data_IF_899865963054
#
_entry.id   IF_899865963054
#
_cell.length_a   1.000
_cell.length_b   1.000
_cell.length_c   1.000
_cell.angle_alpha   90.00
_cell.angle_beta   90.00
_cell.angle_gamma   90.00
#
_symmetry.space_group_name_H-M   'P 1'
#
loop_
_entity.id
_entity.type
_entity.pdbx_description
1 polymer ?
#
# COMPACT_ATOMS: atom_id res chain seq x y z
N UNK A 1 34.84 7.66 -28.38
CA UNK A 1 34.67 6.29 -28.48
C UNK A 1 35.24 5.48 -27.28
N UNK A 2 34.38 4.35 -27.48
CA UNK A 2 34.23 3.55 -26.39
C UNK A 2 35.25 2.59 -27.05
N UNK A 3 36.36 2.14 -25.68
CA UNK A 3 37.70 1.42 -26.07
C UNK A 3 37.05 0.12 -25.65
N UNK A 4 37.63 -1.07 -26.23
CA UNK A 4 37.71 -2.29 -25.58
C UNK A 4 38.17 -2.31 -23.72
N UNK A 5 37.46 -2.95 -22.90
CA UNK A 5 37.69 -2.84 -21.86
C UNK A 5 36.95 -1.76 -20.95
N UNK A 6 36.23 -0.31 -21.60
CA UNK A 6 35.84 0.68 -20.91
C UNK A 6 34.32 -0.02 -20.32
N UNK A 7 34.31 0.16 -18.62
CA UNK A 7 33.31 -0.12 -17.70
C UNK A 7 31.95 1.10 -18.06
N UNK A 8 31.09 1.07 -18.10
CA UNK A 8 29.58 1.92 -17.81
C UNK A 8 29.18 1.78 -16.55
N UNK A 9 28.98 2.07 -15.70
CA UNK A 9 28.22 2.02 -14.12
C UNK A 9 26.74 2.88 -14.59
N UNK A 10 25.51 2.25 -14.33
CA UNK A 10 24.33 2.33 -14.11
C UNK A 10 23.82 1.90 -12.72
N UNK A 11 23.94 3.06 -12.11
CA UNK A 11 23.01 3.44 -10.93
C UNK A 11 21.55 4.12 -11.17
N UNK A 12 20.81 3.08 -10.30
CA UNK A 12 19.41 3.41 -10.35
C UNK A 12 18.86 3.75 -8.99
N UNK A 13 18.18 4.97 -8.55
CA UNK A 13 17.19 5.20 -7.36
C UNK A 13 16.42 4.21 -7.42
N UNK A 14 16.53 3.08 -6.69
CA UNK A 14 15.41 2.35 -6.50
C UNK A 14 14.37 2.45 -4.61
N UNK A 15 14.72 3.25 -4.71
CA UNK A 15 13.60 3.65 -3.26
C UNK A 15 12.17 4.02 -3.96
N UNK A 16 11.40 3.30 -2.64
CA UNK A 16 10.19 3.42 -2.83
C UNK A 16 9.56 4.59 -2.71
N UNK A 17 8.54 4.86 -3.36
CA UNK A 17 7.44 5.71 -4.22
C UNK A 17 5.87 5.82 -3.98
N UNK A 18 5.64 6.67 -3.27
CA UNK A 18 3.79 6.54 -3.94
C UNK A 18 3.72 7.35 -4.96
N UNK A 19 2.88 7.02 -6.21
CA UNK A 19 2.58 6.97 -7.37
C UNK A 19 0.70 7.04 -7.25
N UNK A 20 0.59 8.31 -7.88
CA UNK A 20 -1.26 8.72 -8.02
C UNK A 20 -1.79 8.64 -9.10
N UNK A 21 -2.60 8.36 -9.30
CA UNK A 21 -3.05 8.28 -10.66
C UNK A 21 -3.84 9.70 -11.33
N UNK A 22 -3.72 9.86 -12.99
CA UNK A 22 -4.74 11.02 -12.90
C UNK A 22 -5.98 10.86 -12.70
N UNK A 23 -6.10 11.90 -12.01
CA UNK A 23 -8.06 12.69 -11.63
C UNK A 23 -9.11 12.11 -12.41
N UNK A 24 -8.84 11.89 -14.04
CA UNK A 24 -9.67 11.13 -14.79
C UNK A 24 -10.15 9.60 -14.26
N UNK A 25 -8.80 9.50 -13.73
CA UNK A 25 -9.45 7.10 -13.49
C UNK A 25 -10.49 7.22 -11.96
N UNK A 26 -11.70 7.57 -12.36
CA UNK A 26 -12.68 7.39 -10.98
C UNK A 26 -12.58 6.71 -10.01
N UNK A 27 -11.96 5.65 -10.33
CA UNK A 27 -11.86 4.09 -9.78
C UNK A 27 -11.14 4.12 -8.65
N UNK A 28 -9.99 4.88 -8.84
CA UNK A 28 -9.03 5.35 -7.71
C UNK A 28 -8.40 6.49 -7.30
N UNK A 29 -9.55 7.55 -7.37
CA UNK A 29 -9.62 8.69 -6.78
C UNK A 29 -9.18 8.86 -5.14
N UNK A 30 -8.70 9.87 -4.69
CA UNK A 30 -8.00 9.25 -3.42
C UNK A 30 -6.92 8.04 -2.93
N UNK A 31 -6.88 7.44 -3.88
CA UNK A 31 -6.20 6.43 -3.62
C UNK A 31 -3.98 6.74 -4.17
N UNK A 32 -3.41 5.97 -3.38
CA UNK A 32 -2.38 5.52 -4.22
C UNK A 32 -1.87 4.30 -4.24
N UNK A 33 -0.62 4.31 -4.83
CA UNK A 33 -0.28 2.64 -5.23
C UNK A 33 1.36 2.88 -4.88
N UNK A 34 1.94 1.61 -4.10
CA UNK A 34 3.12 2.03 -3.24
C UNK A 34 4.26 0.91 -4.89
N UNK A 35 5.21 1.65 -5.03
CA UNK A 35 5.93 1.36 -6.16
C UNK A 35 7.18 1.42 -5.60
N UNK A 36 8.34 0.17 -5.82
CA UNK A 36 10.03 0.39 -5.62
C UNK A 36 10.62 -0.40 -7.24
N UNK A 37 11.45 1.11 -7.77
CA UNK A 37 12.08 0.56 -8.89
C UNK A 37 10.79 0.21 -9.94
N UNK A 38 10.93 -0.67 -10.43
CA UNK A 38 10.00 -1.06 -11.40
C UNK A 38 8.88 -1.79 -11.11
N UNK A 39 8.61 -2.16 -10.02
CA UNK A 39 7.55 -3.09 -9.40
C UNK A 39 6.13 -2.32 -8.06
N UNK A 40 5.29 -2.35 -8.84
CA UNK A 40 3.92 -2.29 -7.89
C UNK A 40 3.91 -3.57 -7.01
N UNK A 41 3.79 -2.43 -5.68
CA UNK A 41 3.62 -3.32 -4.66
C UNK A 41 1.76 -3.55 -3.85
N UNK A 42 1.59 -4.87 -2.99
CA UNK A 42 0.02 -4.54 -2.53
C UNK A 42 0.01 -5.12 -1.49
N UNK A 43 -0.67 -4.35 -0.62
CA UNK A 43 -1.01 -5.50 0.94
C UNK A 43 -1.76 -6.31 0.27
N UNK A 44 -1.78 -7.53 1.00
CA UNK A 44 -2.27 -8.90 1.37
C UNK A 44 -3.68 -9.25 2.77
N UNK A 45 -4.37 -9.98 2.59
CA UNK A 45 -5.06 -10.09 3.99
C UNK A 45 -4.22 -10.93 4.81
N UNK A 46 -3.76 -12.02 4.68
CA UNK A 46 -2.79 -12.34 5.85
C UNK A 46 -2.14 -11.57 6.57
N UNK A 47 -1.31 -10.70 5.83
CA UNK A 47 -0.34 -9.95 6.35
C UNK A 47 -1.07 -8.95 7.42
N UNK A 48 -2.01 -8.45 7.33
CA UNK A 48 -3.67 -7.16 8.13
C UNK A 48 -4.44 -8.00 8.61
N UNK A 49 -4.81 -8.86 9.55
CA UNK A 49 -5.52 -9.74 9.38
C UNK A 49 -6.69 -8.94 10.46
N UNK A 50 -6.16 -8.10 11.60
CA UNK A 50 -6.83 -7.02 12.27
C UNK A 50 -8.31 -6.21 11.67
N UNK A 51 -8.39 -6.35 10.22
CA UNK A 51 -9.13 -5.25 9.68
C UNK A 51 -9.32 -6.14 8.17
N UNK A 52 -10.57 -5.61 7.79
CA UNK A 52 -10.21 -6.00 6.19
C UNK A 52 -9.42 -4.57 5.94
N UNK A 53 -8.87 -4.99 4.51
CA UNK A 53 -7.82 -4.10 3.60
C UNK A 53 -8.94 -2.83 2.98
N UNK A 54 -10.08 -2.91 3.52
CA UNK A 54 -10.90 -1.80 3.19
C UNK A 54 -11.14 -0.70 3.74
N UNK A 55 -11.07 -0.68 5.35
CA UNK A 55 -10.85 -0.28 6.02
C UNK A 55 -9.39 0.30 6.40
N UNK A 56 -8.50 0.22 5.73
CA UNK A 56 -6.82 0.78 5.63
C UNK A 56 -6.79 1.79 4.93
N UNK A 57 -6.96 3.18 6.03
CA UNK A 57 -5.83 4.22 5.09
C UNK A 57 -4.59 4.57 5.42
N UNK A 58 -3.83 4.65 4.53
CA UNK A 58 -2.25 4.79 4.20
C UNK A 58 -1.48 6.13 5.12
N UNK A 59 -0.73 6.15 5.46
CA UNK A 59 -0.35 7.82 5.91
C UNK A 59 0.99 8.33 4.97
N UNK A 60 0.21 8.75 3.81
CA UNK A 60 1.36 9.13 2.90
C UNK A 60 2.02 10.15 2.58
N UNK A 61 2.16 10.68 3.93
CA UNK A 61 3.37 12.09 4.61
C UNK A 61 4.23 11.43 5.28
N UNK A 62 4.33 9.53 5.79
CA UNK A 62 4.95 9.06 6.29
C UNK A 62 5.85 8.63 5.51
N UNK A 63 7.00 8.24 5.86
CA UNK A 63 8.38 7.49 5.53
C UNK A 63 7.90 6.25 4.80
N UNK A 64 8.39 5.64 3.88
CA UNK A 64 8.46 3.86 3.92
C UNK A 64 9.50 3.44 3.88
N UNK A 65 9.50 2.39 4.41
CA UNK A 65 10.82 1.14 5.25
C UNK A 65 10.64 0.45 3.67
N UNK A 66 11.91 -0.03 4.00
CA UNK A 66 12.08 -1.13 2.82
C UNK A 66 12.99 -2.20 3.89
N UNK A 67 12.49 -3.67 3.22
CA UNK A 67 13.20 -4.84 4.09
C UNK A 67 12.67 -5.98 3.08
N UNK A 68 14.51 -6.48 3.01
CA UNK A 68 14.33 -7.91 2.62
C UNK A 68 14.11 -8.87 3.32
N UNK A 69 13.53 -9.78 2.75
CA UNK A 69 13.07 -10.90 3.35
C UNK A 69 13.05 -12.23 2.72
N UNK A 70 14.96 -12.95 2.87
CA UNK A 70 15.09 -14.10 1.63
C UNK A 70 14.02 -15.17 2.06
N UNK A 71 13.19 -15.10 3.18
CA UNK A 71 12.65 -16.55 3.96
C UNK A 71 10.87 -16.36 3.28
N UNK A 72 10.53 -14.98 2.58
CA UNK A 72 9.29 -15.05 2.00
C UNK A 72 9.14 -14.73 0.21
N UNK A 73 8.24 -15.83 0.22
CA UNK A 73 7.63 -15.94 -1.08
C UNK A 73 9.25 -15.77 -2.14
N UNK A 74 9.99 -16.67 -1.84
CA UNK A 74 11.41 -16.94 -2.45
C UNK A 74 12.50 -15.63 -2.29
N UNK A 75 12.51 -14.75 -1.84
CA UNK A 75 13.32 -13.84 -1.41
C UNK A 75 12.80 -12.55 -1.76
N UNK A 76 11.67 -11.93 -1.73
CA UNK A 76 10.88 -10.97 -1.90
C UNK A 76 11.88 -9.57 -0.82
N UNK A 77 11.72 -8.39 -1.55
CA UNK A 77 11.77 -7.01 -0.58
C UNK A 77 10.43 -6.58 -0.78
N UNK A 78 9.85 -6.10 0.83
CA UNK A 78 8.77 -5.58 0.89
C UNK A 78 9.14 -3.95 1.44
N UNK A 79 7.95 -3.78 1.32
CA UNK A 79 8.04 -1.93 1.46
C UNK A 79 6.91 -1.52 2.86
N UNK A 80 7.24 -1.10 3.76
CA UNK A 80 6.40 -0.51 5.47
C UNK A 80 6.06 0.62 5.35
N UNK A 81 5.10 0.69 5.65
CA UNK A 81 4.20 2.14 5.74
C UNK A 81 2.96 1.96 6.82
N UNK A 82 3.10 3.42 7.69
CA UNK A 82 2.43 3.85 8.22
C UNK A 82 0.82 3.51 8.10
N UNK A 83 -0.15 3.73 8.66
CA UNK A 83 -1.73 3.67 8.08
C UNK A 83 -1.93 3.50 9.42
N UNK A 84 -3.79 3.78 9.22
CA UNK A 84 -4.66 3.47 10.29
C UNK A 84 -5.78 3.02 9.31
N UNK A 85 -6.43 2.08 10.77
CA UNK A 85 -7.83 1.69 10.38
C UNK A 85 -9.00 2.70 10.61
N UNK A 86 -9.90 2.70 9.81
CA UNK A 86 -11.42 3.59 9.78
C UNK A 86 -11.76 3.18 10.62
N UNK A 87 -11.96 4.54 11.77
CA UNK A 87 -13.22 3.92 12.79
C UNK A 87 -14.54 3.56 12.09
N UNK A 88 -15.09 1.95 12.47
CA UNK A 88 -16.21 1.58 12.33
C UNK A 88 -17.08 2.28 13.34
N UNK A 89 -17.83 3.57 12.37
CA UNK A 89 -19.12 4.12 13.05
C UNK A 89 -20.42 3.37 13.16
N UNK A 90 -20.48 2.57 14.52
CA UNK A 90 -21.43 1.81 15.07
C UNK A 90 -23.42 2.60 14.44
N UNK A 91 -23.10 1.99 13.24
CA UNK A 91 -24.45 2.47 12.48
C UNK A 91 -25.66 1.83 12.26
N UNK A 92 -25.67 1.25 13.39
CA UNK A 92 -26.68 -0.08 13.55
C UNK A 92 -27.11 -0.76 12.03
N UNK A 93 -27.90 -1.48 11.73
CA UNK A 93 -28.55 -1.72 10.58
C UNK A 93 -28.04 -1.60 8.71
N UNK A 94 -28.37 0.13 9.42
CA UNK A 94 -28.78 0.74 8.09
C UNK A 94 -27.14 1.44 7.41
N UNK A 95 -26.71 1.35 6.35
CA UNK A 95 -25.62 1.60 6.10
C UNK A 95 -25.33 3.00 5.31
N UNK A 96 -26.17 3.93 5.36
CA UNK A 96 -26.11 5.51 4.73
C UNK A 96 -26.13 6.31 6.07
N UNK A 97 -25.30 7.50 5.74
CA UNK A 97 -25.23 8.67 6.67
C UNK A 97 -25.91 9.91 5.79
N UNK A 98 -26.52 10.51 6.47
CA UNK A 98 -26.55 12.08 5.93
C UNK A 98 -25.51 12.91 5.22
N UNK A 99 -25.24 13.24 4.01
CA UNK A 99 -24.49 13.54 3.49
C UNK A 99 -23.73 15.43 4.49
N UNK A 100 -24.69 15.86 5.42
CA UNK A 100 -24.58 16.94 6.62
C UNK A 100 -24.04 16.73 8.34
N UNK A 101 -23.94 15.47 7.70
CA UNK A 101 -23.41 14.86 9.40
C UNK A 101 -22.26 15.44 9.61
N UNK A 102 -21.75 15.02 10.68
CA UNK A 102 -20.30 15.34 11.28
C UNK A 102 -19.61 14.38 11.18
N UNK A 103 -17.98 13.98 10.49
CA UNK A 103 -17.46 13.19 9.83
C UNK A 103 -17.59 12.68 11.16
N UNK A 104 -17.16 11.34 11.03
CA UNK A 104 -16.53 9.73 12.22
C UNK A 104 -15.30 10.80 12.78
N UNK A 105 -14.90 10.48 14.13
CA UNK A 105 -13.49 11.02 14.54
C UNK A 105 -12.36 10.11 13.33
N UNK A 106 -11.40 10.71 13.21
CA UNK A 106 -9.88 10.41 12.44
C UNK A 106 -9.45 9.90 13.69
N UNK A 107 -9.90 9.01 14.50
CA UNK A 107 -8.94 8.57 15.81
C UNK A 107 -9.02 7.10 15.74
N UNK A 108 -8.76 6.23 14.19
CA UNK A 108 -8.51 4.63 13.93
C UNK A 108 -7.57 4.55 14.47
N UNK A 109 -7.38 3.03 14.36
CA UNK A 109 -6.13 2.67 15.41
C UNK A 109 -4.78 2.70 14.45
N UNK A 110 -3.75 2.89 15.01
CA UNK A 110 -2.65 2.74 13.76
C UNK A 110 -2.21 1.86 13.80
N UNK A 111 -1.67 1.41 12.70
CA UNK A 111 -1.12 0.09 11.79
C UNK A 111 0.09 0.18 10.79
N UNK A 112 0.91 -0.96 10.99
CA UNK A 112 1.70 -1.01 10.01
C UNK A 112 1.21 -1.34 8.82
N UNK A 113 1.70 -0.88 7.93
CA UNK A 113 1.41 -1.60 6.41
C UNK A 113 2.45 -2.41 6.14
N UNK A 114 2.29 -3.76 5.64
CA UNK A 114 3.49 -4.69 4.79
C UNK A 114 2.77 -4.78 3.71
N UNK A 115 3.67 -4.19 2.51
CA UNK A 115 3.65 -4.44 1.46
C UNK A 115 4.47 -5.27 1.11
N UNK A 116 3.71 -5.84 -0.33
CA UNK A 116 4.84 -6.92 -1.04
C UNK A 116 4.46 -7.07 -2.28
N UNK A 117 5.69 -7.46 -2.95
CA UNK A 117 5.50 -7.45 -4.79
C UNK A 117 4.28 -7.84 -5.30
N UNK A 118 3.54 -6.89 -6.21
CA UNK A 118 2.28 -7.12 -7.02
C UNK A 118 2.22 -9.00 -7.68
N UNK A 119 2.93 -9.11 -8.03
CA UNK A 119 3.40 -10.43 -8.39
C UNK A 119 3.52 -11.83 -8.06
N UNK A 120 3.91 -11.48 -6.63
CA UNK A 120 3.98 -12.37 -5.66
C UNK A 120 2.32 -12.94 -4.87
N UNK A 121 1.82 -11.72 -4.98
CA UNK A 121 0.53 -12.36 -4.40
C UNK A 121 -0.11 -13.60 -4.38
N UNK A 122 -1.18 -14.36 -3.54
CA UNK A 122 -1.68 -15.21 -3.54
C UNK A 122 -1.01 -16.75 -4.23
N UNK A 123 -0.11 -16.74 -3.52
CA UNK A 123 1.13 -17.72 -2.85
C UNK A 123 1.05 -18.06 -1.52
N UNK A 124 0.17 -17.49 -0.85
CA UNK A 124 0.16 -17.88 0.74
C UNK A 124 -1.08 -18.30 1.18
N UNK A 125 -2.14 -17.82 1.59
CA UNK A 125 -3.49 -17.63 2.16
C UNK A 125 -4.63 -17.22 1.45
N UNK A 126 -5.56 -17.51 1.32
CA UNK A 126 -6.63 -17.48 0.51
C UNK A 126 -6.97 -15.76 1.03
N UNK A 127 -6.99 -14.68 0.78
CA UNK A 127 -7.33 -13.32 1.37
C UNK A 127 -8.01 -12.31 0.18
N UNK A 128 -8.35 -11.20 0.59
CA UNK A 128 -8.65 -9.77 -0.41
C UNK A 128 -6.78 -9.43 -0.20
N UNK A 129 -6.55 -8.60 -1.48
CA UNK A 129 -5.38 -7.56 -1.63
C UNK A 129 -5.89 -6.37 -2.40
N UNK A 130 -5.35 -5.22 -2.08
CA UNK A 130 -5.06 -4.13 -2.30
C UNK A 130 -4.06 -3.35 -3.11
N UNK A 131 -3.90 -2.88 -4.16
CA UNK A 131 -2.55 -2.13 -4.60
C UNK A 131 -2.42 -0.37 -4.70
N UNK A 132 -4.05 -0.21 -4.63
CA UNK A 132 -4.60 1.14 -4.58
C UNK A 132 -4.84 1.74 -3.11
N UNK A 133 -4.70 2.21 -2.43
CA UNK A 133 -4.73 2.41 -0.66
C UNK A 133 -4.99 4.08 -0.53
N UNK A 134 -6.32 4.17 -0.11
CA UNK A 134 -6.85 5.14 0.26
C UNK A 134 -5.80 5.73 0.80
N UNK A 135 -6.02 7.45 0.96
CA UNK A 135 -4.72 7.91 1.93
C UNK A 135 -6.07 8.99 2.94
N UNK A 136 -7.11 9.13 2.63
CA UNK A 136 -8.16 9.87 3.45
C UNK A 136 -9.48 9.04 4.25
#
# INVERSE_FOLDING_TARGET
>A
MKAPGDRVVLDLGLEPRLTVADPRVDSVRGCVAIERGPLVYCLEGVDHPASGLDDIVLDATGPLGVKHRPDLLGGVTTVVAAGRLRAAADRGWWPYTPADADPAPDDGEAVELTAIPYYAWANREDGGMRVWLPTT
#
